data_IF_319092591901
#
_entry.id   IF_319092591901
#
_cell.length_a   1.000
_cell.length_b   1.000
_cell.length_c   1.000
_cell.angle_alpha   90.00
_cell.angle_beta   90.00
_cell.angle_gamma   90.00
#
_symmetry.space_group_name_H-M   'P 1'
#
loop_
_entity.id
_entity.type
_entity.pdbx_description
1 polymer ?
#
# COMPACT_ATOMS: atom_id res chain seq x y z
N UNK A 1 -21.36 -19.03 -67.49
CA UNK A 1 -22.40 -17.71 -67.06
C UNK A 1 -21.36 -17.40 -65.44
N UNK A 2 -21.19 -16.26 -64.69
CA UNK A 2 -20.42 -16.26 -64.03
C UNK A 2 -21.50 -15.40 -63.26
N UNK A 3 -21.46 -15.99 -61.82
CA UNK A 3 -21.99 -15.31 -60.79
C UNK A 3 -20.60 -15.07 -59.87
N UNK A 4 -20.96 -13.61 -59.66
CA UNK A 4 -19.79 -13.04 -58.44
C UNK A 4 -20.78 -12.81 -56.93
N UNK A 5 -20.50 -13.60 -56.31
CA UNK A 5 -21.41 -13.10 -55.00
C UNK A 5 -20.00 -12.37 -54.39
N UNK A 6 -20.65 -11.35 -53.84
CA UNK A 6 -20.06 -10.10 -52.48
C UNK A 6 -20.13 -10.72 -51.19
N UNK A 7 -18.54 -10.79 -50.90
CA UNK A 7 -18.39 -10.86 -49.53
C UNK A 7 -19.00 -9.52 -49.05
N UNK A 8 -19.76 -10.01 -47.75
CA UNK A 8 -19.80 -8.86 -47.01
C UNK A 8 -19.10 -9.64 -45.19
N UNK A 9 -17.97 -8.73 -45.51
CA UNK A 9 -17.54 -8.89 -44.07
C UNK A 9 -17.84 -7.45 -43.01
N UNK A 10 -18.99 -8.10 -42.19
CA UNK A 10 -19.14 -7.57 -40.91
C UNK A 10 -18.10 -7.20 -40.09
N UNK A 11 -17.61 -6.03 -40.74
CA UNK A 11 -16.44 -5.32 -39.57
C UNK A 11 -17.00 -5.06 -38.23
N UNK A 12 -17.11 -5.95 -37.23
CA UNK A 12 -17.45 -5.06 -35.82
C UNK A 12 -17.29 -6.49 -35.03
N UNK A 13 -16.56 -6.11 -33.94
CA UNK A 13 -16.74 -5.30 -33.24
C UNK A 13 -15.07 -4.40 -32.48
N UNK A 14 -14.64 -2.78 -32.70
CA UNK A 14 -14.04 -2.13 -31.51
C UNK A 14 -14.83 -1.77 -30.89
N UNK A 15 -15.92 -1.59 -30.78
CA UNK A 15 -16.93 -0.80 -29.62
C UNK A 15 -17.19 -1.90 -28.21
N UNK A 16 -17.15 -2.73 -28.19
CA UNK A 16 -17.23 -3.96 -27.17
C UNK A 16 -15.83 -3.76 -26.09
N UNK A 17 -14.59 -3.20 -26.50
CA UNK A 17 -13.63 -3.84 -25.68
C UNK A 17 -13.74 -2.43 -24.98
N UNK A 18 -13.87 -1.19 -25.55
CA UNK A 18 -14.17 0.45 -24.64
C UNK A 18 -15.15 -0.27 -23.23
N UNK A 19 -16.08 -0.52 -24.02
CA UNK A 19 -17.03 -0.43 -22.79
C UNK A 19 -16.92 -1.24 -21.60
N UNK A 20 -15.96 -2.58 -21.59
CA UNK A 20 -15.83 -3.20 -20.78
C UNK A 20 -14.55 -2.58 -19.80
N UNK A 21 -13.85 -1.76 -20.25
CA UNK A 21 -12.52 -1.05 -19.99
C UNK A 21 -13.66 0.16 -19.02
N UNK A 22 -14.02 1.19 -19.91
CA UNK A 22 -15.15 2.03 -19.19
C UNK A 22 -15.63 1.50 -17.31
N UNK A 23 -16.14 0.60 -17.53
CA UNK A 23 -17.38 -0.16 -16.36
C UNK A 23 -16.30 -0.71 -15.74
N UNK A 24 -14.98 -1.63 -15.72
CA UNK A 24 -13.86 -1.43 -14.69
C UNK A 24 -13.31 -0.33 -14.42
N UNK A 25 -12.99 0.84 -14.82
CA UNK A 25 -12.43 1.93 -14.19
C UNK A 25 -13.75 2.34 -13.26
N UNK A 26 -14.80 2.57 -13.98
CA UNK A 26 -15.79 3.49 -13.26
C UNK A 26 -16.33 2.73 -11.67
N UNK A 27 -16.08 1.59 -11.75
CA UNK A 27 -16.12 0.41 -10.73
C UNK A 27 -15.05 0.48 -9.91
N UNK A 28 -13.53 0.27 -10.21
CA UNK A 28 -12.80 0.92 -9.39
C UNK A 28 -12.52 2.36 -8.63
N UNK A 29 -12.93 2.74 -9.45
CA UNK A 29 -13.16 4.58 -8.68
C UNK A 29 -14.39 4.45 -7.71
N UNK A 30 -15.21 4.29 -8.12
CA UNK A 30 -16.68 3.83 -6.52
C UNK A 30 -15.75 3.10 -5.49
N UNK A 31 -14.85 2.18 -5.60
CA UNK A 31 -14.67 1.38 -4.40
C UNK A 31 -13.18 2.09 -3.76
N UNK A 32 -12.44 2.75 -4.76
CA UNK A 32 -11.14 3.38 -4.57
C UNK A 32 -12.09 4.71 -3.27
N UNK A 33 -13.30 5.46 -4.25
CA UNK A 33 -13.86 6.64 -3.06
C UNK A 33 -14.15 6.06 -1.87
N UNK A 34 -14.78 4.73 -1.94
CA UNK A 34 -15.57 4.57 -0.63
C UNK A 34 -14.53 4.39 0.36
N UNK A 35 -13.22 3.42 -0.15
CA UNK A 35 -12.42 3.48 0.68
C UNK A 35 -11.79 4.35 1.30
N UNK A 36 -11.09 5.44 0.54
CA UNK A 36 -10.59 6.76 0.65
C UNK A 36 -11.47 7.50 2.16
N UNK A 37 -12.59 7.34 1.67
CA UNK A 37 -13.76 7.99 2.50
C UNK A 37 -13.66 7.62 4.09
N UNK A 38 -13.59 6.28 4.02
CA UNK A 38 -13.56 5.74 5.16
C UNK A 38 -12.12 6.00 5.64
N UNK A 39 -11.06 5.27 5.29
CA UNK A 39 -9.86 5.74 5.81
C UNK A 39 -9.73 7.12 6.38
N UNK A 40 -9.70 8.19 5.37
CA UNK A 40 -9.73 9.59 5.76
C UNK A 40 -11.13 10.02 7.05
N UNK A 41 -11.43 9.53 7.38
CA UNK A 41 -12.73 9.36 8.13
C UNK A 41 -12.77 8.81 9.97
N UNK A 42 -11.18 8.78 9.86
CA UNK A 42 -10.30 8.33 10.83
C UNK A 42 -8.91 8.84 11.10
N UNK A 43 -8.26 9.19 11.90
CA UNK A 43 -6.84 9.70 12.20
C UNK A 43 -5.85 8.47 13.17
N UNK A 44 -6.84 7.75 13.92
CA UNK A 44 -6.62 6.88 14.59
C UNK A 44 -6.82 5.43 13.81
N UNK A 45 -5.09 4.71 13.83
CA UNK A 45 -5.29 3.23 13.31
C UNK A 45 -4.75 2.19 13.91
N UNK A 46 -4.66 1.33 13.91
CA UNK A 46 -3.89 0.17 14.63
C UNK A 46 -4.34 -1.12 13.61
N UNK A 47 -3.10 -1.61 13.35
CA UNK A 47 -3.18 -3.20 12.51
C UNK A 47 -1.89 -4.17 12.88
N UNK A 48 -1.84 -5.35 12.82
CA UNK A 48 -0.56 -6.10 12.56
C UNK A 48 -0.43 -6.47 10.84
N UNK A 49 0.46 -6.78 10.21
CA UNK A 49 0.95 -7.13 9.20
C UNK A 49 1.74 -7.85 8.99
N UNK A 50 2.09 -8.42 7.69
CA UNK A 50 2.97 -9.28 7.39
C UNK A 50 3.64 -8.76 5.97
N UNK A 51 4.58 -8.81 5.45
CA UNK A 51 4.97 -8.57 4.50
C UNK A 51 6.19 -9.47 3.96
N UNK A 52 6.30 -10.20 2.60
CA UNK A 52 6.63 -10.99 2.28
C UNK A 52 7.86 -10.03 0.82
N UNK A 53 9.18 -10.01 1.04
CA UNK A 53 10.01 -9.31 -0.05
C UNK A 53 10.72 -10.90 -0.78
N UNK A 54 10.58 -10.83 -1.73
CA UNK A 54 10.81 -11.66 -2.73
C UNK A 54 12.14 -10.77 -3.97
N UNK A 55 13.25 -10.92 -3.99
CA UNK A 55 14.32 -11.06 -4.81
C UNK A 55 14.70 -11.81 -5.57
N UNK A 56 15.38 -11.29 -7.00
CA UNK A 56 15.08 -12.13 -8.03
C UNK A 56 16.02 -12.98 -7.47
N UNK A 57 17.63 -12.55 -6.91
CA UNK A 57 18.27 -14.11 -6.71
C UNK A 57 18.37 -14.07 -5.66
N UNK A 58 17.62 -13.94 -4.36
CA UNK A 58 18.27 -13.80 -2.75
C UNK A 58 17.00 -14.70 -2.64
N UNK A 59 16.99 -15.33 -1.02
CA UNK A 59 15.77 -15.95 -0.29
C UNK A 59 14.69 -14.93 -0.35
N UNK A 60 13.25 -15.27 0.08
CA UNK A 60 12.72 -14.20 0.20
C UNK A 60 12.70 -13.82 1.96
N UNK A 61 12.38 -12.96 2.44
CA UNK A 61 12.71 -12.32 3.20
C UNK A 61 10.89 -12.27 3.84
N UNK A 62 10.88 -12.72 4.96
CA UNK A 62 9.21 -12.28 5.71
C UNK A 62 9.76 -10.96 7.16
N UNK A 63 8.34 -10.25 6.99
CA UNK A 63 8.80 -9.47 8.03
C UNK A 63 7.27 -9.50 8.66
N UNK A 64 7.42 -9.62 10.04
CA UNK A 64 6.35 -9.28 10.43
C UNK A 64 5.82 -8.41 11.60
N UNK A 65 5.33 -7.78 11.97
CA UNK A 65 4.87 -6.48 12.17
C UNK A 65 3.77 -6.05 12.61
N UNK A 66 3.89 -4.48 13.40
CA UNK A 66 2.82 -3.57 13.85
C UNK A 66 2.72 -2.03 13.68
N UNK A 67 1.47 -1.54 12.79
CA UNK A 67 1.54 -0.44 12.43
C UNK A 67 0.78 0.26 14.03
N UNK A 68 1.08 1.37 14.51
CA UNK A 68 -0.01 2.74 15.11
C UNK A 68 -0.06 3.58 14.69
N UNK A 69 -1.06 4.69 14.02
CA UNK A 69 -1.15 6.06 13.66
C UNK A 69 -2.22 6.53 14.44
N UNK A 70 -1.47 7.50 14.42
CA UNK A 70 -2.92 8.88 15.26
C UNK A 70 -2.41 10.23 14.29
N UNK A 71 -2.94 10.29 12.80
CA UNK A 71 -3.03 11.56 12.02
C UNK A 71 -1.67 11.11 11.42
N UNK A 72 -0.71 11.85 11.52
CA UNK A 72 0.88 12.31 11.16
C UNK A 72 1.50 11.47 12.15
N UNK A 73 1.21 10.73 13.23
CA UNK A 73 1.93 10.12 14.06
C UNK A 73 1.93 8.87 13.97
N UNK A 74 3.26 8.39 14.20
CA UNK A 74 3.22 6.96 13.73
C UNK A 74 4.61 6.29 14.29
N UNK A 75 4.10 5.11 14.90
CA UNK A 75 4.98 3.85 15.30
C UNK A 75 4.66 2.70 14.52
N UNK A 76 6.04 2.05 13.56
CA UNK A 76 5.80 0.84 13.18
C UNK A 76 6.86 0.26 13.59
N UNK A 77 6.61 -1.30 13.92
CA UNK A 77 7.55 -2.10 14.54
C UNK A 77 7.49 -3.23 13.13
N UNK A 78 9.24 -3.00 12.07
CA UNK A 78 9.30 -3.63 11.44
C UNK A 78 10.65 -4.82 11.18
N UNK A 79 9.79 -5.79 12.56
CA UNK A 79 11.33 -6.66 12.46
C UNK A 79 12.19 -6.63 12.90
N UNK A 80 13.27 -5.92 12.17
CA UNK A 80 14.92 -5.33 12.74
C UNK A 80 15.07 -3.94 13.08
N UNK A 81 13.60 -3.28 12.75
CA UNK A 81 13.82 -2.10 13.01
C UNK A 81 12.64 -1.42 13.48
N UNK A 82 12.08 -0.46 14.18
CA UNK A 82 11.14 0.45 14.58
C UNK A 82 11.37 1.87 14.71
N UNK A 83 10.14 2.09 13.82
CA UNK A 83 10.30 3.28 13.02
C UNK A 83 9.32 4.31 14.09
N UNK A 84 9.84 5.55 14.70
CA UNK A 84 8.50 6.23 15.27
C UNK A 84 8.76 7.72 14.82
N UNK A 85 6.91 7.84 14.85
CA UNK A 85 6.87 9.53 14.63
C UNK A 85 6.50 10.46 15.16
N UNK A 86 6.56 11.44 15.89
CA UNK A 86 5.82 12.52 16.41
C UNK A 86 5.10 13.49 15.53
N UNK A 87 5.28 13.37 14.44
CA UNK A 87 4.88 14.03 13.00
C UNK A 87 5.76 15.02 13.04
N UNK A 88 6.74 15.33 13.76
CA UNK A 88 7.77 15.99 13.50
C UNK A 88 8.89 15.06 13.66
N UNK A 89 9.74 14.91 14.54
CA UNK A 89 10.57 14.00 14.17
C UNK A 89 10.56 12.91 14.20
N UNK A 90 11.35 11.59 13.56
CA UNK A 90 11.32 10.65 12.97
C UNK A 90 12.82 10.33 13.89
N UNK A 91 12.40 8.82 14.69
CA UNK A 91 13.31 7.84 15.22
C UNK A 91 13.39 6.91 14.97
N UNK A 92 14.22 6.34 14.07
CA UNK A 92 14.38 5.08 13.69
C UNK A 92 15.55 3.91 14.49
N UNK A 93 15.15 3.57 15.21
CA UNK A 93 15.91 1.91 16.03
C UNK A 93 15.84 1.23 14.94
N UNK A 94 17.63 0.89 14.94
CA UNK A 94 17.40 -0.39 14.50
C UNK A 94 18.65 -1.37 15.45
N UNK A 95 17.83 -2.19 15.39
CA UNK A 95 18.26 -3.76 16.59
C UNK A 95 19.46 -4.24 16.86
N UNK A 96 19.97 -4.30 15.69
CA UNK A 96 21.25 -4.98 15.30
C UNK A 96 22.34 -4.11 16.34
N UNK A 97 22.11 -3.11 15.35
CA UNK A 97 23.39 -2.33 16.16
C UNK A 97 23.12 -1.24 17.39
N UNK A 98 21.72 -1.82 17.96
CA UNK A 98 21.63 -0.72 19.20
C UNK A 98 21.37 0.44 19.04
N UNK A 99 21.25 1.44 17.72
CA UNK A 99 21.30 2.47 17.40
C UNK A 99 20.23 3.16 17.16
N UNK A 100 19.58 4.14 17.47
CA UNK A 100 18.61 5.35 17.14
C UNK A 100 19.14 6.25 16.66
N UNK A 101 18.68 6.23 15.00
CA UNK A 101 19.17 7.60 14.11
C UNK A 101 17.75 8.17 14.32
N UNK A 102 17.88 10.06 14.23
CA UNK A 102 17.12 10.77 14.66
C UNK A 102 17.03 11.93 13.36
N UNK A 103 16.23 11.69 12.68
CA UNK A 103 15.66 12.88 11.52
C UNK A 103 14.25 13.50 11.83
N UNK A 104 14.54 14.87 10.48
CA UNK A 104 13.12 15.43 10.55
C UNK A 104 12.20 14.61 9.64
N UNK A 105 11.07 15.14 10.23
CA UNK A 105 9.70 14.10 9.34
C UNK A 105 10.00 15.44 7.85
N UNK A 106 10.10 14.20 6.85
CA UNK A 106 9.96 14.36 5.80
C UNK A 106 8.97 13.95 4.66
N UNK A 107 7.50 14.61 4.50
CA UNK A 107 6.53 13.81 3.49
C UNK A 107 6.78 13.07 2.69
N UNK A 108 6.54 11.37 2.81
CA UNK A 108 7.27 11.07 1.56
C UNK A 108 7.79 9.57 2.46
N UNK A 109 8.75 10.24 3.18
CA UNK A 109 9.14 8.83 4.42
C UNK A 109 8.75 7.98 4.98
N UNK A 110 7.16 7.81 4.92
CA UNK A 110 6.38 6.48 5.20
C UNK A 110 6.74 5.48 3.90
N UNK A 111 7.03 4.45 4.49
CA UNK A 111 7.16 3.24 3.44
C UNK A 111 5.84 3.14 3.06
N UNK A 112 5.89 3.71 1.58
CA UNK A 112 4.82 3.78 1.11
C UNK A 112 3.29 3.09 0.74
N UNK A 113 3.63 1.78 1.61
CA UNK A 113 2.56 0.84 1.47
C UNK A 113 2.50 -0.15 2.75
N UNK A 114 3.03 0.63 4.31
CA UNK A 114 2.60 0.03 5.32
C UNK A 114 1.04 0.77 5.75
N UNK A 115 0.77 2.01 5.38
CA UNK A 115 -0.30 2.52 5.89
C UNK A 115 -1.56 2.69 5.02
N UNK A 116 -3.02 2.74 5.35
CA UNK A 116 -3.91 2.70 4.70
C UNK A 116 -3.99 4.30 3.99
N UNK A 117 -3.62 5.02 4.24
CA UNK A 117 -3.49 6.51 3.86
C UNK A 117 -2.49 6.49 3.12
N UNK A 118 -1.20 5.71 2.89
CA UNK A 118 -0.76 5.52 1.66
C UNK A 118 -0.93 4.91 0.33
N UNK A 119 -1.83 4.24 0.16
CA UNK A 119 -2.94 3.75 -0.86
C UNK A 119 -4.10 4.61 -1.12
N UNK A 120 -4.41 5.69 -0.30
CA UNK A 120 -5.02 6.54 -0.66
C UNK A 120 -4.23 7.75 -1.14
N UNK A 121 -3.12 7.74 -0.91
CA UNK A 121 -2.10 8.58 -1.71
C UNK A 121 -1.61 8.95 -2.93
N UNK A 122 -1.69 6.92 -3.20
CA UNK A 122 -1.68 6.34 -4.53
C UNK A 122 -2.38 7.32 -5.90
N UNK A 123 -3.58 6.49 -5.04
CA UNK A 123 -4.92 6.82 -5.67
C UNK A 123 -5.42 8.41 -6.10
N UNK A 124 -5.02 9.50 -5.13
CA UNK A 124 -4.82 10.75 -5.61
C UNK A 124 -3.73 11.05 -6.26
N UNK A 125 -2.45 10.67 -6.28
CA UNK A 125 -1.36 10.95 -6.95
C UNK A 125 -1.63 11.46 -8.59
N UNK A 126 -2.45 10.11 -9.29
CA UNK A 126 -3.26 10.97 -10.61
C UNK A 126 -2.01 10.25 -11.23
N UNK A 127 -0.47 9.48 -10.92
CA UNK A 127 0.44 8.95 -11.51
C UNK A 127 0.16 7.49 -11.85
N UNK A 128 -1.21 7.03 -11.38
CA UNK A 128 -1.47 5.81 -12.06
C UNK A 128 -2.45 5.54 -12.31
N UNK A 129 -2.94 4.85 -13.79
CA UNK A 129 -4.23 4.38 -14.33
C UNK A 129 -4.64 2.75 -13.67
N UNK A 130 -5.76 2.75 -13.38
CA UNK A 130 -6.18 1.70 -12.41
C UNK A 130 -7.73 0.95 -13.34
N UNK A 131 -7.77 -0.29 -12.70
CA UNK A 131 -8.71 -1.09 -13.06
C UNK A 131 -9.34 -1.75 -12.49
N UNK A 132 -10.64 -1.99 -11.82
CA UNK A 132 -11.35 -3.33 -11.74
C UNK A 132 -10.79 -5.07 -12.33
N UNK A 133 -10.45 -5.58 -11.66
CA UNK A 133 -9.69 -6.84 -12.02
C UNK A 133 -10.38 -8.39 -11.25
N UNK A 134 -11.30 -7.85 -10.56
CA UNK A 134 -12.62 -9.21 -10.32
C UNK A 134 -12.32 -8.99 -8.79
N UNK A 135 -13.15 -10.15 -8.47
CA UNK A 135 -13.36 -10.74 -7.01
C UNK A 135 -12.16 -12.20 -6.78
N UNK A 136 -11.52 -12.15 -5.82
CA UNK A 136 -10.93 -13.19 -5.09
C UNK A 136 -11.35 -13.48 -3.93
N UNK A 137 -11.34 -15.02 -3.29
CA UNK A 137 -12.04 -15.34 -2.03
C UNK A 137 -10.78 -15.84 -1.66
N UNK A 138 -10.13 -15.32 -0.32
CA UNK A 138 -9.11 -15.21 0.24
C UNK A 138 -9.73 -15.83 2.39
N UNK A 139 -9.16 -16.77 2.58
CA UNK A 139 -9.59 -16.97 4.17
C UNK A 139 -11.39 -16.63 3.92
N UNK A 140 -12.26 -17.12 3.08
CA UNK A 140 -13.64 -17.14 3.38
C UNK A 140 -13.83 -15.59 3.20
N UNK A 141 -13.09 -14.90 2.61
CA UNK A 141 -13.56 -13.34 2.55
C UNK A 141 -13.65 -13.12 0.99
N UNK A 142 -14.52 -12.60 0.23
CA UNK A 142 -14.51 -11.92 -1.26
C UNK A 142 -13.44 -10.70 -1.21
N UNK A 143 -12.47 -10.21 -1.73
CA UNK A 143 -11.59 -9.66 -2.29
C UNK A 143 -11.66 -9.28 -3.45
N UNK A 144 -12.13 -7.55 -3.25
CA UNK A 144 -12.00 -7.13 -4.50
C UNK A 144 -10.59 -6.93 -4.77
N UNK A 145 -10.06 -6.92 -6.48
CA UNK A 145 -9.12 -6.74 -6.46
C UNK A 145 -8.91 -5.40 -7.67
N UNK A 146 -7.91 -4.33 -7.48
CA UNK A 146 -7.52 -3.21 -8.19
C UNK A 146 -6.35 -2.93 -8.47
N UNK A 147 -6.13 -3.17 -9.97
CA UNK A 147 -5.09 -3.30 -10.43
C UNK A 147 -4.63 -1.86 -10.59
N UNK A 148 -3.03 -1.49 -10.55
CA UNK A 148 -3.01 0.02 -11.20
C UNK A 148 -1.25 -0.37 -11.64
N UNK A 149 -1.55 0.46 -12.38
CA UNK A 149 -0.42 0.65 -13.55
C UNK A 149 0.03 1.70 -13.85
N UNK A 150 1.53 2.37 -13.42
CA UNK A 150 2.37 3.14 -14.12
C UNK A 150 1.43 4.06 -15.31
N UNK A 151 0.85 5.59 -14.91
CA UNK A 151 0.18 6.16 -16.44
C UNK A 151 1.33 6.52 -17.54
N UNK A 152 2.42 7.14 -16.82
CA UNK A 152 3.39 7.05 -17.82
C UNK A 152 4.90 6.19 -17.64
N UNK A 153 5.74 5.52 -18.88
CA UNK A 153 6.31 4.66 -18.57
C UNK A 153 7.87 5.66 -18.55
N UNK A 154 8.35 4.90 -17.46
CA UNK A 154 9.94 5.63 -16.61
C UNK A 154 10.18 6.29 -15.60
N UNK A 155 9.42 7.14 -14.91
CA UNK A 155 9.99 7.54 -13.59
C UNK A 155 9.37 6.45 -12.62
N UNK A 156 8.77 5.75 -12.63
CA UNK A 156 7.74 4.93 -11.66
C UNK A 156 9.29 3.68 -11.37
N UNK A 157 9.20 3.53 -10.30
CA UNK A 157 10.20 2.52 -9.45
C UNK A 157 9.00 1.42 -9.39
N UNK A 158 7.92 1.34 -9.86
CA UNK A 158 6.78 0.29 -9.81
C UNK A 158 6.10 -0.04 -11.27
N UNK A 159 6.22 -1.00 -11.33
CA UNK A 159 5.67 -1.69 -12.55
C UNK A 159 3.85 -1.67 -12.66
N UNK A 160 3.45 -2.49 -11.27
CA UNK A 160 2.27 -2.95 -11.14
C UNK A 160 2.63 -2.79 -9.41
N UNK A 161 0.85 -2.25 -9.01
CA UNK A 161 0.57 -2.93 -7.72
C UNK A 161 -0.92 -3.39 -8.04
N UNK A 162 -1.67 -4.16 -6.80
CA UNK A 162 -2.44 -5.22 -6.98
C UNK A 162 -3.02 -4.55 -5.43
N UNK A 163 -4.03 -4.21 -5.57
CA UNK A 163 -4.85 -3.58 -4.31
C UNK A 163 -5.79 -4.65 -4.24
N UNK A 164 -5.87 -5.30 -3.01
CA UNK A 164 -7.06 -6.02 -2.56
C UNK A 164 -7.75 -4.96 -1.58
N UNK A 165 -9.23 -5.26 -1.92
CA UNK A 165 -10.12 -4.24 -1.28
C UNK A 165 -11.57 -5.31 -0.40
N UNK A 166 -11.61 -5.21 0.86
CA UNK A 166 -12.85 -5.80 1.86
C UNK A 166 -13.49 -4.75 1.62
N UNK A 167 -14.16 -4.93 1.04
CA UNK A 167 -15.74 -3.86 0.81
C UNK A 167 -16.79 -3.96 1.36
N UNK A 168 -16.32 -5.29 2.60
CA UNK A 168 -17.59 -5.40 3.40
C UNK A 168 -17.08 -4.12 4.40
N UNK A 169 -15.82 -3.93 4.64
CA UNK A 169 -15.48 -2.89 6.06
C UNK A 169 -14.48 -1.68 5.22
N UNK A 170 -14.73 -1.34 4.03
CA UNK A 170 -14.26 -0.27 3.20
C UNK A 170 -12.81 -0.36 3.16
N UNK A 171 -12.11 -1.24 3.66
CA UNK A 171 -10.68 -0.83 3.58
C UNK A 171 -9.80 -1.82 2.75
N UNK A 172 -8.46 -1.28 2.84
CA UNK A 172 -7.73 -2.36 2.12
C UNK A 172 -7.14 -3.43 3.31
N UNK A 173 -6.97 -4.51 2.64
CA UNK A 173 -6.80 -6.25 3.30
C UNK A 173 -5.12 -6.67 2.48
N UNK A 174 -4.82 -6.53 1.55
CA UNK A 174 -3.79 -7.19 1.09
C UNK A 174 -3.05 -6.10 -0.25
N UNK A 175 -1.58 -5.88 -0.14
CA UNK A 175 -1.18 -4.96 -1.79
C UNK A 175 -0.12 -6.10 -1.85
N UNK A 176 -0.24 -6.37 -3.15
CA UNK A 176 1.32 -7.03 -4.01
C UNK A 176 1.78 -5.56 -5.13
N UNK A 177 2.95 -5.84 -4.88
CA UNK A 177 3.73 -4.74 -5.46
C UNK A 177 5.15 -5.63 -6.43
N UNK A 178 5.05 -5.02 -8.09
CA UNK A 178 5.91 -5.91 -8.50
C UNK A 178 6.84 -4.33 -9.19
N UNK A 179 8.09 -4.28 -8.34
CA UNK A 179 9.37 -3.56 -8.92
C UNK A 179 10.15 -3.86 -9.82
N UNK A 180 10.45 -2.78 -10.47
CA UNK A 180 11.57 -2.28 -12.03
C UNK A 180 12.61 -3.31 -11.69
N UNK A 181 13.11 -3.40 -10.93
CA UNK A 181 14.13 -4.23 -10.21
C UNK A 181 14.25 -5.25 -10.41
N UNK A 182 12.59 -6.07 -10.34
CA UNK A 182 12.56 -7.55 -9.96
C UNK A 182 11.98 -7.70 -9.02
N UNK A 183 12.25 -6.93 -7.99
CA UNK A 183 11.79 -7.24 -6.45
C UNK A 183 10.25 -6.93 -6.13
N UNK A 184 9.47 -7.63 -5.73
CA UNK A 184 7.98 -8.20 -5.26
C UNK A 184 7.47 -7.81 -3.79
N UNK A 185 6.59 -6.97 -3.76
CA UNK A 185 6.23 -7.39 -2.01
C UNK A 185 5.07 -7.58 -2.35
N UNK A 186 4.50 -8.55 -1.15
CA UNK A 186 3.49 -9.11 -0.95
C UNK A 186 2.64 -8.18 0.70
N UNK A 187 2.26 -7.19 1.17
CA UNK A 187 1.72 -7.18 2.59
C UNK A 187 0.20 -7.49 2.66
N UNK A 188 0.29 -8.20 3.81
CA UNK A 188 -0.83 -8.82 4.22
C UNK A 188 -1.30 -7.72 5.53
N UNK A 189 -2.25 -7.21 5.37
CA UNK A 189 -2.84 -6.18 6.69
C UNK A 189 -3.59 -7.47 7.58
N UNK A 190 -3.56 -6.94 8.75
CA UNK A 190 -4.15 -8.35 9.92
C UNK A 190 -4.78 -7.55 11.03
N UNK A 191 -5.48 -7.47 11.50
CA UNK A 191 -6.73 -7.30 12.75
C UNK A 191 -6.06 -5.54 13.04
N UNK A 192 -7.05 -5.29 11.53
CA UNK A 192 -7.31 -4.04 11.40
C UNK A 192 -8.62 -2.90 12.45
N UNK A 193 -8.18 -2.55 13.08
CA UNK A 193 -8.81 -1.77 14.38
C UNK A 193 -8.66 -0.12 14.27
N UNK A 194 -9.97 0.12 13.52
CA UNK A 194 -10.40 1.64 13.26
C UNK A 194 -10.54 2.46 14.77
N UNK A 195 -10.32 3.63 14.74
CA UNK A 195 -10.53 4.19 16.36
C UNK A 195 -9.39 3.95 17.22
N UNK A 196 -8.28 3.10 17.15
CA UNK A 196 -7.60 2.91 18.13
C UNK A 196 -7.23 3.66 19.35
N UNK A 197 -7.08 2.97 20.92
CA UNK A 197 -6.39 3.64 21.62
C UNK A 197 -5.33 3.76 22.01
N UNK A 198 -4.14 4.48 21.70
CA UNK A 198 -2.76 3.98 21.93
C UNK A 198 -2.57 4.55 23.35
N UNK A 199 -1.76 3.67 23.86
CA UNK A 199 -1.04 4.23 24.79
C UNK A 199 -0.15 5.80 24.96
N UNK A 200 0.04 6.58 26.35
CA UNK A 200 1.04 7.40 26.31
C UNK A 200 2.02 7.31 26.15
N UNK A 201 3.26 7.87 25.07
CA UNK A 201 4.31 7.46 24.42
C UNK A 201 4.30 6.78 23.81
N UNK A 202 3.59 6.08 22.91
CA UNK A 202 3.32 5.33 21.58
C UNK A 202 4.36 5.98 20.33
N UNK A 203 4.04 7.23 20.39
CA UNK A 203 4.64 7.88 19.43
C UNK A 203 5.68 8.84 19.35
N UNK A 204 6.31 8.45 20.46
CA UNK A 204 7.48 8.97 20.83
C UNK A 204 8.45 8.32 21.51
N UNK A 205 9.93 8.35 20.73
CA UNK A 205 11.29 7.80 21.14
C UNK A 205 11.39 7.74 23.24
N UNK A 206 11.94 6.70 23.50
CA UNK A 206 12.15 6.44 25.05
C UNK A 206 12.95 5.79 25.22
N UNK A 207 13.81 6.63 25.64
CA UNK A 207 15.38 6.30 25.74
C UNK A 207 15.19 5.14 27.20
N UNK A 208 14.51 5.10 28.33
CA UNK A 208 14.11 3.61 28.92
C UNK A 208 14.41 2.74 28.27
N UNK A 209 13.40 2.59 27.17
CA UNK A 209 13.17 1.43 26.51
C UNK A 209 13.94 0.66 25.72
N UNK A 210 15.09 1.25 25.62
CA UNK A 210 16.26 0.57 24.86
C UNK A 210 17.42 1.29 25.48
N UNK A 211 17.82 0.33 26.76
CA UNK A 211 19.15 0.23 27.31
C UNK A 211 20.38 -0.15 26.90
N UNK A 212 21.07 1.52 26.74
CA UNK A 212 22.40 1.25 25.97
C UNK A 212 22.59 1.82 24.61
N UNK A 213 21.56 2.69 23.95
CA UNK A 213 21.35 2.63 22.70
C UNK A 213 22.06 3.51 22.41
N UNK A 214 23.02 4.22 21.22
CA UNK A 214 23.87 4.73 20.84
C UNK A 214 22.80 5.45 19.97
N UNK A 215 23.19 6.93 19.92
CA UNK A 215 22.26 8.11 19.58
C UNK A 215 23.32 8.77 18.48
N UNK A 216 22.58 8.49 17.49
CA UNK A 216 22.93 9.16 15.86
C UNK A 216 21.72 10.38 15.57
N UNK A 217 22.11 11.64 15.84
CA UNK A 217 21.16 12.94 15.35
C UNK A 217 21.66 13.59 14.13
N UNK A 218 20.74 13.19 12.76
CA UNK A 218 21.08 13.42 11.43
C UNK A 218 20.35 14.52 11.46
N UNK A 219 19.79 15.32 12.34
CA UNK A 219 19.01 16.83 11.96
C UNK A 219 19.62 17.69 11.83
N UNK A 220 19.40 19.04 11.02
CA UNK A 220 19.92 20.03 10.32
C UNK A 220 19.27 21.33 10.93
#
# INVERSE_FOLDING_TARGET
MRFIVYSIFIAFPLIWSIQAKAQSVNQATQMLNQVKENVLSEESWFFDFELEIFFPELDPEVIKGKLYQDGKKIRADLGDQILISDGETVWTYIRDFNEVQISNYEEGMEEMFLSPTSIVSIYESGEYSYQYSGTQEVDGRNLHLIEFKPSQPGPSEYVKINLFLDMANKIPYAVGISARNGTRYNLIINDHRRGANHPNGTFSFNESEFPGVEVEDLRF
#
